data_IF_265961992530
#
_entry.id   IF_265961992530
#
_cell.length_a   1.000
_cell.length_b   1.000
_cell.length_c   1.000
_cell.angle_alpha   90.00
_cell.angle_beta   90.00
_cell.angle_gamma   90.00
#
_symmetry.space_group_name_H-M   'P 1'
#
loop_
_entity.id
_entity.type
_entity.pdbx_description
1 polymer ?
#
# COMPACT_ATOMS: atom_id res chain seq x y z
N UNK A 1 11.94 -3.36 -0.03
CA UNK A 1 10.54 -2.33 -0.17
C UNK A 1 10.05 -1.66 1.06
N UNK A 2 9.45 -1.01 0.65
CA UNK A 2 8.09 -0.49 1.76
C UNK A 2 7.42 0.06 1.12
N UNK A 3 6.57 -0.34 1.68
CA UNK A 3 4.31 0.31 1.26
C UNK A 3 4.33 1.34 2.49
N UNK A 4 4.01 2.22 1.79
CA UNK A 4 3.88 3.40 3.46
C UNK A 4 2.07 3.26 2.81
N UNK A 5 1.29 2.99 3.83
CA UNK A 5 0.34 3.21 3.77
C UNK A 5 -0.15 5.04 4.61
N UNK A 6 -0.76 5.37 3.89
CA UNK A 6 -0.86 7.16 5.10
C UNK A 6 -2.65 7.24 5.78
N UNK A 7 -2.76 7.57 6.56
CA UNK A 7 -4.11 8.67 6.81
C UNK A 7 -4.04 9.74 6.06
N UNK A 8 -5.44 10.12 5.39
CA UNK A 8 -5.42 11.30 5.53
C UNK A 8 -5.67 12.48 6.79
N UNK A 9 -5.41 13.74 6.13
CA UNK A 9 -5.24 15.06 7.02
C UNK A 9 -7.07 15.32 6.95
N UNK A 10 -7.31 16.08 7.61
CA UNK A 10 -8.49 16.38 8.16
C UNK A 10 -8.94 17.23 6.62
N UNK A 11 -10.35 16.49 6.20
CA UNK A 11 -10.64 17.54 4.96
C UNK A 11 -10.00 16.90 3.72
N UNK A 12 -8.90 16.00 3.74
CA UNK A 12 -8.77 15.24 2.42
C UNK A 12 -9.67 13.99 2.31
N UNK A 13 -10.18 13.98 0.61
CA UNK A 13 -10.85 12.94 0.39
C UNK A 13 -10.37 12.48 -0.78
N UNK A 14 -10.91 11.02 -1.08
CA UNK A 14 -10.03 10.70 -2.08
C UNK A 14 -10.51 11.12 -3.78
N UNK A 15 -9.32 10.78 -4.04
CA UNK A 15 -9.80 11.36 -5.92
C UNK A 15 -11.04 10.52 -6.02
N UNK A 16 -11.96 10.50 -6.81
CA UNK A 16 -13.47 10.49 -7.60
C UNK A 16 -13.13 8.64 -7.71
N UNK A 17 -12.16 8.39 -8.40
CA UNK A 17 -11.96 6.96 -9.00
C UNK A 17 -11.72 6.03 -7.45
N UNK A 18 -11.26 6.47 -6.64
CA UNK A 18 -11.28 6.35 -5.48
C UNK A 18 -12.34 6.19 -4.20
N UNK A 19 -13.11 7.24 -4.87
CA UNK A 19 -14.67 7.04 -3.83
C UNK A 19 -15.66 6.08 -3.54
N UNK A 20 -14.97 4.80 -2.87
CA UNK A 20 -15.68 3.60 -2.63
C UNK A 20 -15.86 3.55 -1.01
N UNK A 21 -17.19 3.02 -0.73
CA UNK A 21 -17.68 2.35 0.54
C UNK A 21 -16.70 2.03 1.20
N UNK A 22 -16.28 2.71 2.69
CA UNK A 22 -15.08 1.61 3.30
C UNK A 22 -14.15 2.18 3.33
N UNK A 23 -13.59 3.09 2.32
CA UNK A 23 -11.89 3.47 1.77
C UNK A 23 -11.71 4.54 2.43
N UNK A 24 -11.18 4.98 3.45
CA UNK A 24 -11.11 6.50 4.35
C UNK A 24 -9.32 6.61 4.52
N UNK A 25 -8.84 5.09 4.43
CA UNK A 25 -7.20 5.63 4.36
C UNK A 25 -6.42 4.71 3.60
N UNK A 26 -5.05 4.93 3.19
CA UNK A 26 -4.06 3.66 2.67
C UNK A 26 -4.55 1.90 2.85
N UNK A 27 -4.91 1.75 3.63
CA UNK A 27 -4.67 0.96 4.78
C UNK A 27 -6.10 0.26 3.47
N UNK A 28 -7.14 0.90 3.61
CA UNK A 28 -8.51 0.51 3.38
C UNK A 28 -8.02 0.27 1.72
N UNK A 29 -7.77 0.98 1.24
CA UNK A 29 -7.48 1.03 0.04
C UNK A 29 -6.24 -0.19 -0.56
N UNK A 30 -5.25 -0.61 0.26
CA UNK A 30 -4.21 -2.03 0.32
C UNK A 30 -5.43 -3.11 -0.31
N UNK A 31 -6.23 -3.12 0.95
CA UNK A 31 -7.17 -4.34 1.42
C UNK A 31 -7.94 -4.78 -0.09
N UNK A 32 -8.83 -3.49 -0.61
CA UNK A 32 -9.99 -3.35 -1.75
C UNK A 32 -8.64 -3.53 -3.09
N UNK A 33 -7.74 -3.48 -3.09
CA UNK A 33 -6.59 -3.49 -4.59
C UNK A 33 -6.64 -4.75 -4.21
N UNK A 34 -5.88 -5.64 -3.14
CA UNK A 34 -5.87 -6.95 -2.72
C UNK A 34 -7.46 -7.83 -2.99
N UNK A 35 -8.25 -7.68 -2.25
CA UNK A 35 -9.15 -8.51 -2.76
C UNK A 35 -9.70 -8.69 -4.62
N UNK A 36 -9.74 -7.17 -5.48
CA UNK A 36 -9.79 -7.39 -6.39
C UNK A 36 -8.94 -8.03 -7.43
N UNK A 37 -7.42 -7.91 -6.59
CA UNK A 37 -6.85 -8.81 -7.57
C UNK A 37 -6.81 -10.15 -6.89
N UNK A 38 -7.57 -10.75 -6.22
CA UNK A 38 -7.86 -11.76 -5.80
C UNK A 38 -6.55 -12.61 -5.09
N UNK A 39 -5.54 -11.70 -4.28
CA UNK A 39 -5.25 -11.88 -3.66
C UNK A 39 -5.17 -11.63 -1.93
N UNK A 40 -4.35 -12.12 -0.96
CA UNK A 40 -4.52 -11.77 0.57
C UNK A 40 -4.02 -10.27 0.57
N UNK A 41 -4.78 -10.13 2.14
CA UNK A 41 -3.70 -8.35 2.21
C UNK A 41 -2.36 -9.04 2.80
N UNK A 42 -1.58 -8.09 2.29
CA UNK A 42 -0.17 -8.50 2.73
C UNK A 42 0.46 -7.90 4.19
N UNK A 43 -0.31 -8.50 5.00
CA UNK A 43 -0.25 -8.10 6.11
C UNK A 43 1.11 -9.17 6.97
N UNK A 44 1.09 -10.70 6.35
CA UNK A 44 2.56 -11.25 6.77
C UNK A 44 3.68 -10.57 6.63
N UNK A 45 3.70 -9.55 6.95
CA UNK A 45 5.30 -8.59 6.97
C UNK A 45 5.83 -7.94 8.40
N UNK A 46 6.99 -7.91 8.52
CA UNK A 46 6.99 -6.42 9.37
C UNK A 46 6.62 -5.41 9.05
N UNK A 47 5.93 -4.93 9.73
CA UNK A 47 4.41 -3.60 10.22
C UNK A 47 5.22 -2.87 10.85
N UNK A 48 4.85 -1.56 10.80
CA UNK A 48 5.53 -0.85 12.16
C UNK A 48 4.16 0.66 11.37
N UNK A 49 3.84 0.92 12.82
CA UNK A 49 2.99 2.27 12.70
C UNK A 49 3.82 3.54 12.33
N UNK A 50 3.28 4.50 11.72
CA UNK A 50 3.71 5.63 11.74
C UNK A 50 3.54 6.85 12.62
N UNK A 51 3.84 8.04 12.81
CA UNK A 51 3.85 8.96 13.62
C UNK A 51 2.52 9.81 13.46
N UNK A 52 1.65 9.78 12.02
CA UNK A 52 0.69 9.95 11.93
C UNK A 52 -1.04 9.30 11.84
N UNK A 53 -0.14 7.80 12.52
CA UNK A 53 -1.52 6.51 12.46
C UNK A 53 -1.82 5.79 11.28
N UNK A 54 -1.07 6.12 10.31
CA UNK A 54 -0.55 4.85 8.98
C UNK A 54 0.08 3.69 9.29
N UNK A 55 0.65 2.98 8.04
CA UNK A 55 1.44 1.94 8.39
C UNK A 55 2.80 1.71 7.71
N UNK A 56 4.01 1.45 7.60
CA UNK A 56 4.87 0.88 6.87
C UNK A 56 5.09 -0.43 6.97
N UNK A 57 4.84 -1.41 5.78
CA UNK A 57 4.70 -2.99 5.72
C UNK A 57 6.34 -2.91 5.11
N UNK A 58 6.97 -3.63 5.31
CA UNK A 58 7.74 -4.20 4.79
C UNK A 58 8.43 -5.61 4.24
N UNK A 59 8.78 -5.25 2.49
CA UNK A 59 9.01 -6.57 1.62
C UNK A 59 10.47 -7.02 1.55
N UNK A 60 10.65 -7.78 1.24
CA UNK A 60 12.12 -8.47 0.69
C UNK A 60 12.34 -8.16 -1.07
N UNK A 61 13.05 -7.84 -1.44
CA UNK A 61 12.75 -7.32 -2.93
C UNK A 61 13.50 -8.83 -3.55
N UNK A 62 12.94 -9.44 -4.57
CA UNK A 62 13.32 -10.24 -5.00
C UNK A 62 14.71 -10.16 -5.88
N UNK A 63 15.33 -11.08 -5.69
CA UNK A 63 16.71 -10.83 -6.52
C UNK A 63 17.11 -10.94 -7.99
N UNK A 64 15.67 -10.84 -8.54
CA UNK A 64 15.47 -11.72 -10.14
C UNK A 64 15.59 -9.63 -10.46
N UNK A 65 16.18 -9.03 -9.69
CA UNK A 65 16.08 -7.49 -10.41
C UNK A 65 14.82 -6.52 -11.08
N UNK A 66 13.97 -6.95 -11.41
CA UNK A 66 12.31 -6.38 -11.90
C UNK A 66 12.52 -4.69 -10.62
N UNK A 67 13.38 -3.92 -10.98
CA UNK A 67 13.10 -2.57 -10.08
C UNK A 67 12.09 -1.74 -10.88
N UNK A 68 10.81 -1.74 -10.31
CA UNK A 68 9.97 -0.60 -10.68
C UNK A 68 10.12 0.69 -9.63
N UNK A 69 10.65 2.04 -10.40
CA UNK A 69 11.17 2.88 -9.48
C UNK A 69 9.74 2.84 -8.32
N UNK A 70 10.00 3.99 -7.50
CA UNK A 70 9.12 5.09 -6.49
C UNK A 70 7.92 5.09 -7.00
N UNK A 71 7.06 4.88 -6.73
CA UNK A 71 5.29 4.60 -7.25
C UNK A 71 4.26 5.50 -6.45
N UNK A 72 5.16 6.70 -5.82
CA UNK A 72 4.18 7.62 -5.00
C UNK A 72 3.17 7.84 -5.81
N UNK A 73 2.00 7.79 -5.01
CA UNK A 73 0.72 8.34 -5.86
C UNK A 73 0.27 7.55 -6.88
N UNK A 74 1.04 6.40 -7.55
CA UNK A 74 0.68 5.57 -8.65
C UNK A 74 0.04 4.10 -8.49
N UNK A 75 -0.03 3.88 -7.03
CA UNK A 75 -1.15 2.54 -6.69
C UNK A 75 -1.92 3.08 -5.95
N UNK A 76 -2.35 4.11 -5.74
CA UNK A 76 -3.48 4.61 -4.83
C UNK A 76 -3.94 5.90 -3.97
N UNK A 77 -4.65 6.05 -3.42
CA UNK A 77 -4.82 7.56 -2.63
C UNK A 77 -4.32 6.95 -1.43
N UNK A 78 -3.42 7.44 -0.75
CA UNK A 78 -2.46 7.08 0.58
C UNK A 78 -1.67 5.85 0.31
N UNK A 79 -1.57 5.38 -0.93
CA UNK A 79 -0.50 4.05 -0.95
C UNK A 79 0.57 3.90 -1.98
N UNK A 80 1.40 4.82 -1.17
CA UNK A 80 3.05 4.76 -1.50
C UNK A 80 4.09 3.54 -1.90
N UNK A 81 5.12 3.06 -2.47
CA UNK A 81 5.87 2.15 -2.41
C UNK A 81 7.58 3.23 -2.22
N UNK A 82 8.45 2.36 -1.59
CA UNK A 82 9.95 3.05 -1.59
C UNK A 82 10.85 2.03 -1.83
N UNK A 83 11.49 2.19 -2.81
CA UNK A 83 12.42 1.06 -3.16
C UNK A 83 11.66 -0.20 -3.90
N UNK A 84 11.84 -0.26 -5.09
CA UNK A 84 11.97 -1.68 -6.12
C UNK A 84 10.80 -2.59 -6.04
N UNK A 85 9.72 -2.38 -6.80
CA UNK A 85 9.03 -3.45 -6.96
C UNK A 85 7.59 -3.74 -6.81
N UNK A 86 6.86 -4.52 -7.64
CA UNK A 86 5.57 -5.72 -7.38
C UNK A 86 5.45 -5.92 -5.83
N UNK A 87 3.81 -5.45 -5.25
CA UNK A 87 3.76 -6.48 -4.15
C UNK A 87 3.03 -7.66 -4.86
N UNK A 88 3.64 -8.72 -4.47
CA UNK A 88 2.86 -10.39 -4.55
C UNK A 88 3.23 -10.61 -3.73
N UNK A 89 1.96 -10.94 -3.02
CA UNK A 89 1.34 -11.17 -1.49
C UNK A 89 1.29 -13.19 -1.89
N UNK A 90 3.16 -13.75 -1.86
CA UNK A 90 3.06 -14.96 -1.73
C UNK A 90 3.48 -15.27 -0.29
N UNK A 91 2.87 -15.89 0.12
CA UNK A 91 2.65 -16.32 1.75
C UNK A 91 3.89 -16.83 1.95
N UNK A 92 4.56 -16.30 3.54
CA UNK A 92 6.12 -17.09 3.53
C UNK A 92 5.95 -18.20 4.17
#
# INVERSE_FOLDING_TARGET
MVVDLDTPNPGDAPPQEWVLPGITNGADLLAELAARAGQPLPVDTYTVQTGRGGLHLYFTTPSSGETMGNSAGRLGWHVDTRGGGYVVAAGS
#
